data_IF_578958850432
#
_entry.id   IF_578958850432
#
_cell.length_a   1.000
_cell.length_b   1.000
_cell.length_c   1.000
_cell.angle_alpha   90.00
_cell.angle_beta   90.00
_cell.angle_gamma   90.00
#
_symmetry.space_group_name_H-M   'P 1'
#
loop_
_entity.id
_entity.type
_entity.pdbx_description
1 polymer ?
#
# COMPACT_ATOMS: atom_id res chain seq x y z
N UNK A 1 -22.34 -31.61 20.96
CA UNK A 1 -23.07 -30.74 19.96
C UNK A 1 -23.46 -29.45 20.08
N UNK A 2 -23.47 -28.74 21.44
CA UNK A 2 -24.19 -27.61 21.22
C UNK A 2 -22.65 -26.68 21.10
N UNK A 3 -21.82 -26.86 21.75
CA UNK A 3 -20.17 -25.77 21.33
C UNK A 3 -19.59 -25.25 20.12
N UNK A 4 -20.07 -26.36 18.81
CA UNK A 4 -19.80 -26.49 17.95
C UNK A 4 -21.20 -25.11 16.98
N UNK A 5 -22.48 -25.72 17.17
CA UNK A 5 -23.80 -24.85 16.78
C UNK A 5 -23.08 -23.06 17.55
N UNK A 6 -22.92 -22.87 18.33
CA UNK A 6 -22.71 -21.82 19.30
C UNK A 6 -21.33 -21.15 18.64
N UNK A 7 -20.19 -21.68 18.29
CA UNK A 7 -19.56 -21.22 17.42
C UNK A 7 -19.46 -20.99 16.30
N UNK A 8 -20.80 -21.36 14.92
CA UNK A 8 -21.16 -21.49 13.62
C UNK A 8 -21.89 -20.55 13.67
N UNK A 9 -22.81 -20.15 15.25
CA UNK A 9 -23.83 -18.79 14.82
C UNK A 9 -23.24 -17.66 15.35
N UNK A 10 -21.95 -17.49 15.70
CA UNK A 10 -21.21 -16.24 16.29
C UNK A 10 -20.31 -15.98 14.91
N UNK A 11 -19.68 -17.08 14.16
CA UNK A 11 -19.05 -17.25 13.16
C UNK A 11 -20.37 -16.40 11.66
N UNK A 12 -21.11 -16.69 11.68
CA UNK A 12 -22.57 -16.53 10.93
C UNK A 12 -22.75 -14.73 10.86
N UNK A 13 -22.90 -14.20 12.26
CA UNK A 13 -23.20 -12.96 12.61
C UNK A 13 -21.80 -12.35 12.76
N UNK A 14 -20.88 -12.31 12.87
CA UNK A 14 -19.87 -11.73 12.91
C UNK A 14 -19.02 -11.42 11.09
N UNK A 15 -19.71 -12.44 10.43
CA UNK A 15 -19.27 -12.39 8.57
C UNK A 15 -20.52 -11.50 8.07
N UNK A 16 -21.33 -11.38 8.51
CA UNK A 16 -23.32 -10.63 8.33
C UNK A 16 -22.73 -9.43 8.66
N UNK A 17 -22.22 -9.01 9.99
CA UNK A 17 -21.99 -7.87 10.16
C UNK A 17 -20.54 -7.02 9.35
N UNK A 18 -19.61 -7.78 8.85
CA UNK A 18 -18.72 -6.94 7.83
C UNK A 18 -19.73 -6.86 6.45
N UNK A 19 -20.55 -8.05 6.09
CA UNK A 19 -20.98 -7.34 4.68
C UNK A 19 -22.20 -6.25 4.88
N UNK A 20 -23.04 -6.17 6.22
CA UNK A 20 -23.68 -4.96 6.45
C UNK A 20 -22.79 -3.88 6.48
N UNK A 21 -21.40 -3.60 7.04
CA UNK A 21 -20.36 -2.90 6.79
C UNK A 21 -19.83 -2.45 5.83
N UNK A 22 -19.30 -3.05 5.40
CA UNK A 22 -18.10 -3.25 3.70
C UNK A 22 -18.85 -3.84 2.66
N UNK A 23 -20.66 -3.43 2.45
CA UNK A 23 -20.76 -4.46 0.90
C UNK A 23 -20.03 -4.61 -0.07
N UNK A 24 -19.89 -3.28 -0.74
CA UNK A 24 -19.49 -3.41 -2.22
C UNK A 24 -17.60 -3.48 -1.95
N UNK A 25 -17.30 -3.45 -1.09
CA UNK A 25 -15.88 -4.15 -1.22
C UNK A 25 -15.45 -5.45 -0.63
N UNK A 26 -16.54 -6.54 0.05
CA UNK A 26 -16.82 -7.72 -0.24
C UNK A 26 -17.03 -8.20 -1.38
N UNK A 27 -18.39 -7.39 -1.81
CA UNK A 27 -18.65 -7.89 -3.70
C UNK A 27 -17.28 -7.73 -4.57
N UNK A 28 -16.64 -6.56 -4.67
CA UNK A 28 -15.46 -5.99 -5.09
C UNK A 28 -14.46 -7.44 -4.99
N UNK A 29 -14.35 -8.03 -4.06
CA UNK A 29 -13.55 -9.42 -3.37
C UNK A 29 -13.59 -10.28 -3.83
N UNK A 30 -15.15 -10.63 -3.60
CA UNK A 30 -15.75 -12.25 -4.37
C UNK A 30 -16.07 -11.96 -5.86
N UNK A 31 -16.15 -11.05 -6.59
CA UNK A 31 -16.06 -10.89 -8.05
C UNK A 31 -14.80 -11.16 -8.60
N UNK A 32 -13.34 -10.31 -8.22
CA UNK A 32 -12.41 -10.33 -8.49
C UNK A 32 -11.88 -12.23 -8.54
N UNK A 33 -11.79 -12.51 -7.53
CA UNK A 33 -11.70 -13.91 -6.95
C UNK A 33 -12.11 -14.55 -7.78
N UNK A 34 -13.16 -14.64 -8.12
CA UNK A 34 -14.26 -15.93 -9.06
C UNK A 34 -13.04 -15.28 -10.48
N UNK A 35 -13.41 -13.88 -11.04
CA UNK A 35 -12.26 -14.07 -12.56
C UNK A 35 -11.05 -14.08 -12.76
N UNK A 36 -10.82 -14.48 -11.37
CA UNK A 36 -9.18 -14.76 -11.78
C UNK A 36 -9.14 -16.41 -11.67
N UNK A 37 -10.01 -17.01 -10.77
CA UNK A 37 -9.88 -18.17 -10.73
C UNK A 37 -10.52 -18.85 -12.53
N UNK A 38 -11.27 -18.43 -12.91
CA UNK A 38 -12.09 -18.41 -14.25
C UNK A 38 -10.91 -18.03 -15.13
N UNK A 39 -10.14 -16.79 -14.96
CA UNK A 39 -8.78 -17.01 -15.93
C UNK A 39 -7.39 -18.20 -15.57
N UNK A 40 -7.65 -18.59 -14.01
CA UNK A 40 -6.72 -19.32 -14.34
C UNK A 40 -6.87 -20.68 -15.33
N UNK A 41 -8.62 -21.00 -14.56
CA UNK A 41 -8.83 -22.06 -15.37
C UNK A 41 -9.06 -22.26 -16.93
N UNK A 42 -9.14 -21.46 -17.51
CA UNK A 42 -9.29 -21.18 -18.93
C UNK A 42 -8.11 -21.07 -19.37
N UNK A 43 -7.12 -20.62 -19.17
CA UNK A 43 -5.54 -20.06 -19.32
C UNK A 43 -5.68 -19.49 -20.63
N UNK A 44 -4.69 -19.66 -21.26
CA UNK A 44 -4.82 -19.47 -22.84
C UNK A 44 -5.36 -20.30 -23.79
N UNK A 45 -6.52 -21.09 -23.26
CA UNK A 45 -7.13 -21.39 -24.41
C UNK A 45 -8.64 -20.29 -24.81
N UNK A 46 -8.56 -18.88 -23.95
CA UNK A 46 -9.81 -18.17 -24.03
C UNK A 46 -9.66 -17.47 -25.51
N UNK A 47 -10.98 -16.83 -25.87
CA UNK A 47 -10.65 -15.82 -26.70
C UNK A 47 -9.60 -14.72 -26.25
N UNK A 48 -9.27 -14.09 -27.22
CA UNK A 48 -8.12 -12.77 -26.51
C UNK A 48 -8.74 -11.48 -26.19
N UNK A 49 -9.92 -11.31 -26.87
CA UNK A 49 -11.14 -10.46 -25.99
C UNK A 49 -11.46 -10.65 -24.46
N UNK A 50 -12.16 -12.18 -24.63
CA UNK A 50 -12.62 -12.40 -23.21
C UNK A 50 -11.52 -12.05 -22.31
N UNK A 51 -10.06 -12.91 -22.31
CA UNK A 51 -8.95 -12.29 -21.36
C UNK A 51 -8.90 -10.96 -21.15
N UNK A 52 -8.79 -10.14 -22.04
CA UNK A 52 -8.35 -8.88 -21.63
C UNK A 52 -9.75 -8.24 -20.80
N UNK A 53 -10.89 -8.33 -21.24
CA UNK A 53 -11.87 -7.90 -20.67
C UNK A 53 -11.83 -8.10 -19.30
N UNK A 54 -11.82 -9.26 -19.11
CA UNK A 54 -11.79 -10.40 -17.63
C UNK A 54 -10.52 -9.73 -16.74
N UNK A 55 -9.08 -9.34 -17.18
CA UNK A 55 -8.05 -9.07 -16.72
C UNK A 55 -8.47 -7.55 -16.14
N UNK A 56 -8.87 -6.80 -17.26
CA UNK A 56 -9.65 -5.46 -16.91
C UNK A 56 -10.44 -4.94 -15.62
N UNK A 57 -11.38 -5.75 -16.00
CA UNK A 57 -12.40 -6.01 -15.02
C UNK A 57 -11.59 -6.71 -13.62
N UNK A 58 -10.85 -7.50 -13.33
CA UNK A 58 -10.14 -8.30 -12.08
C UNK A 58 -9.60 -7.02 -11.47
N UNK A 59 -8.54 -6.31 -12.12
CA UNK A 59 -7.81 -4.57 -11.56
C UNK A 59 -8.76 -3.92 -11.33
N UNK A 60 -9.70 -3.57 -12.26
CA UNK A 60 -10.96 -2.83 -10.99
C UNK A 60 -11.21 -2.97 -10.29
N UNK A 61 -11.82 -4.11 -10.21
CA UNK A 61 -12.13 -4.94 -8.77
C UNK A 61 -11.32 -4.96 -7.67
N UNK A 62 -10.41 -4.91 -8.25
CA UNK A 62 -9.38 -4.77 -7.18
C UNK A 62 -8.85 -3.51 -6.34
N UNK A 63 -9.06 -2.63 -7.23
CA UNK A 63 -9.43 -1.09 -6.56
C UNK A 63 -10.49 -1.17 -5.41
N UNK A 64 -11.45 -1.78 -6.00
CA UNK A 64 -12.49 -1.47 -5.38
C UNK A 64 -12.59 -2.35 -3.97
N UNK A 65 -11.51 -3.32 -3.88
CA UNK A 65 -11.37 -3.46 -2.16
C UNK A 65 -11.19 -2.81 -1.16
N UNK A 66 -10.33 -1.47 -1.73
CA UNK A 66 -9.24 -0.54 -0.95
C UNK A 66 -9.74 0.18 -0.83
N UNK A 67 -11.11 1.21 -2.13
CA UNK A 67 -11.83 2.34 -2.35
C UNK A 67 -12.82 2.80 -1.32
N UNK A 68 -13.30 1.55 -1.48
CA UNK A 68 -15.03 1.32 -1.06
C UNK A 68 -14.85 1.49 0.86
N UNK A 69 -14.02 0.50 1.14
CA UNK A 69 -13.57 0.94 2.88
C UNK A 69 -13.09 2.38 3.20
N UNK A 70 -11.89 2.53 2.61
CA UNK A 70 -11.35 4.21 2.57
C UNK A 70 -12.46 5.09 2.26
N UNK A 71 -13.26 4.88 2.06
CA UNK A 71 -14.41 5.80 1.44
C UNK A 71 -15.41 6.49 2.29
N UNK A 72 -15.60 4.99 2.97
CA UNK A 72 -16.47 4.37 3.86
C UNK A 72 -15.98 5.16 5.49
N UNK A 73 -15.17 5.28 5.43
CA UNK A 73 -13.95 5.56 6.70
C UNK A 73 -13.79 7.30 5.98
N UNK A 74 -13.63 7.97 5.51
CA UNK A 74 -13.92 9.13 5.16
C UNK A 74 -14.86 9.99 5.05
N UNK A 75 -16.52 9.25 4.93
CA UNK A 75 -17.92 9.77 4.94
C UNK A 75 -19.17 8.26 4.86
N UNK A 76 -19.92 8.35 5.87
CA UNK A 76 -21.07 7.30 5.57
C UNK A 76 -21.62 7.44 4.80
N UNK A 77 -21.55 8.95 4.03
CA UNK A 77 -23.22 9.29 3.03
C UNK A 77 -22.96 8.55 2.00
N UNK A 78 -24.29 8.18 1.47
CA UNK A 78 -24.22 7.42 0.26
C UNK A 78 -23.56 8.05 -1.23
N UNK A 79 -23.46 9.15 -1.18
CA UNK A 79 -23.06 10.14 -1.85
C UNK A 79 -21.58 8.79 -2.45
N UNK A 80 -20.58 8.94 -1.61
CA UNK A 80 -19.62 8.67 -1.52
C UNK A 80 -19.11 7.04 -2.48
N UNK A 81 -20.51 6.27 -1.81
CA UNK A 81 -20.34 5.19 -2.90
C UNK A 81 -20.42 5.48 -4.30
N UNK A 82 -21.12 6.39 -4.63
CA UNK A 82 -21.34 6.17 -6.05
C UNK A 82 -20.31 7.40 -6.72
N UNK A 83 -19.62 7.86 -6.10
CA UNK A 83 -18.22 8.32 -6.03
C UNK A 83 -17.39 7.33 -6.64
N UNK A 84 -17.30 6.69 -5.60
CA UNK A 84 -16.55 5.03 -5.48
C UNK A 84 -16.76 4.45 -7.21
N UNK A 85 -18.18 4.09 -7.52
CA UNK A 85 -18.13 3.15 -8.62
C UNK A 85 -18.15 4.22 -9.94
N UNK A 86 -18.21 5.74 -9.75
CA UNK A 86 -17.82 6.46 -11.20
C UNK A 86 -16.17 6.63 -11.32
N UNK A 87 -15.45 6.52 -10.04
CA UNK A 87 -13.82 6.09 -10.12
C UNK A 87 -13.68 5.23 -10.41
N UNK A 88 -14.12 3.97 -10.13
CA UNK A 88 -13.70 2.83 -10.70
C UNK A 88 -14.09 2.94 -12.32
N UNK A 89 -15.20 3.10 -12.90
CA UNK A 89 -15.84 3.32 -14.28
C UNK A 89 -15.02 3.79 -15.03
N UNK A 90 -14.46 5.61 -14.57
CA UNK A 90 -13.50 5.98 -15.00
C UNK A 90 -12.19 4.98 -15.47
N UNK A 91 -11.55 4.28 -14.46
CA UNK A 91 -10.40 3.23 -14.42
C UNK A 91 -10.54 2.77 -15.14
N UNK A 92 -11.69 1.86 -15.17
CA UNK A 92 -11.88 0.84 -16.36
C UNK A 92 -11.70 1.82 -17.97
N UNK A 93 -12.62 2.33 -18.48
CA UNK A 93 -12.33 3.12 -19.30
C UNK A 93 -10.74 3.67 -19.94
N UNK A 94 -10.43 3.90 -18.96
CA UNK A 94 -8.61 4.31 -18.92
C UNK A 94 -7.66 3.14 -19.39
N UNK A 95 -7.77 1.96 -18.78
CA UNK A 95 -6.99 0.98 -18.66
C UNK A 95 -6.66 1.24 -19.90
N UNK A 96 -5.65 0.74 -20.68
CA UNK A 96 -4.75 0.56 -21.64
C UNK A 96 -5.56 -0.55 -22.32
N UNK A 97 -5.16 -0.94 -23.98
CA UNK A 97 -5.70 -2.14 -24.37
C UNK A 97 -4.65 -3.60 -23.87
N UNK A 98 -3.48 -3.01 -23.86
CA UNK A 98 -2.53 -4.13 -23.41
C UNK A 98 -2.25 -3.83 -21.93
N UNK A 99 -2.97 -4.67 -21.41
CA UNK A 99 -3.07 -4.44 -19.40
C UNK A 99 -1.47 -5.16 -18.83
N UNK A 100 -1.21 -6.42 -19.36
CA UNK A 100 0.18 -6.69 -19.25
C UNK A 100 0.99 -6.52 -19.43
N UNK A 101 1.08 -5.42 -20.03
CA UNK A 101 2.39 -4.27 -19.37
C UNK A 101 3.32 -3.92 -18.40
N UNK A 102 4.52 -4.51 -18.42
CA UNK A 102 5.15 -3.78 -16.91
C UNK A 102 4.94 -2.55 -16.33
N UNK A 103 4.37 -1.55 -16.99
CA UNK A 103 4.62 -0.01 -16.42
C UNK A 103 3.22 -0.05 -16.18
N UNK A 104 2.09 -0.79 -16.81
CA UNK A 104 0.64 -0.63 -16.35
C UNK A 104 0.30 -1.76 -14.98
N UNK A 105 0.98 -2.55 -14.49
CA UNK A 105 1.02 -3.41 -13.64
C UNK A 105 1.49 -2.80 -12.04
N UNK A 106 2.53 -2.04 -12.29
CA UNK A 106 3.18 -1.35 -11.79
C UNK A 106 2.68 0.12 -11.27
N UNK A 107 2.07 0.78 -12.53
CA UNK A 107 0.99 1.93 -12.21
C UNK A 107 0.18 1.54 -11.20
N UNK A 108 -1.19 -0.04 -11.60
CA UNK A 108 -2.00 -0.58 -10.94
C UNK A 108 -2.00 -0.44 -9.27
N UNK A 109 -0.03 -1.23 -9.06
CA UNK A 109 0.19 -1.42 -7.34
C UNK A 109 0.55 -0.39 -7.13
N UNK A 110 0.76 0.68 -7.15
CA UNK A 110 0.82 2.38 -6.75
C UNK A 110 -0.32 2.86 -6.64
N UNK A 111 -1.31 2.71 -7.31
CA UNK A 111 -3.10 2.99 -7.00
C UNK A 111 -3.11 2.34 -6.00
N UNK A 112 -3.08 0.81 -5.29
CA UNK A 112 -3.04 -0.17 -4.44
C UNK A 112 -2.71 0.78 -3.16
N UNK A 113 -1.31 1.12 -3.02
CA UNK A 113 -0.48 1.61 -2.39
C UNK A 113 -1.56 2.43 -2.11
N UNK A 114 -1.73 3.77 -2.79
CA UNK A 114 -2.15 4.87 -2.39
C UNK A 114 -3.32 4.66 -2.09
N UNK A 115 -4.03 4.19 -2.08
CA UNK A 115 -5.77 3.74 -1.47
C UNK A 115 -5.56 3.02 -0.11
N UNK A 116 -4.33 2.00 0.04
CA UNK A 116 -4.05 1.86 1.29
C UNK A 116 -3.49 2.60 2.37
N UNK A 117 -3.01 3.37 2.11
CA UNK A 117 -1.85 4.81 2.46
C UNK A 117 -3.90 5.48 3.08
N UNK A 118 -4.74 5.72 2.56
CA UNK A 118 -5.74 6.44 2.75
C UNK A 118 -6.92 5.47 4.31
N UNK A 119 -6.29 4.47 4.83
CA UNK A 119 -6.67 3.79 5.82
C UNK A 119 -6.14 4.78 7.05
N UNK A 120 -5.20 5.03 6.84
CA UNK A 120 -4.05 5.69 7.69
C UNK A 120 -4.80 7.47 7.80
N UNK A 121 -5.33 7.91 6.85
CA UNK A 121 -5.56 9.44 7.44
C UNK A 121 -6.86 9.29 7.10
N UNK A 122 -8.01 9.03 6.07
CA UNK A 122 -8.46 9.27 6.22
C UNK A 122 -10.02 9.04 7.25
N UNK A 123 -9.89 8.51 8.36
CA UNK A 123 -10.73 8.94 9.42
C UNK A 123 -10.61 9.88 10.12
N UNK A 124 -9.23 10.62 9.84
CA UNK A 124 -8.66 11.68 10.66
C UNK A 124 -9.05 14.05 10.22
N UNK A 125 -10.05 13.02 9.13
CA UNK A 125 -9.69 14.40 8.04
C UNK A 125 -10.94 15.08 8.95
N UNK A 126 -11.78 15.21 9.12
CA UNK A 126 -12.75 16.10 10.17
C UNK A 126 -12.74 16.10 11.23
N UNK A 127 -11.53 15.10 12.06
CA UNK A 127 -11.72 15.17 13.29
C UNK A 127 -10.08 16.04 13.89
N UNK A 128 -9.80 17.00 14.49
CA UNK A 128 -9.06 17.02 15.37
C UNK A 128 -8.32 16.03 16.23
N UNK A 129 -7.06 15.24 16.03
CA UNK A 129 -7.07 14.45 17.09
C UNK A 129 -5.21 13.94 17.19
N UNK A 130 -4.95 14.07 17.98
CA UNK A 130 -3.18 14.16 18.62
C UNK A 130 -2.50 13.07 17.90
N UNK A 131 -1.01 13.11 17.70
CA UNK A 131 -0.73 12.31 17.12
C UNK A 131 -0.21 10.68 17.58
N UNK A 132 -0.60 10.82 18.96
CA UNK A 132 -0.76 9.53 19.32
C UNK A 132 -1.57 8.39 19.40
N UNK A 133 -3.03 9.09 18.89
CA UNK A 133 -4.17 8.80 18.64
C UNK A 133 -3.90 8.19 16.96
N UNK A 134 -3.48 8.81 16.15
CA UNK A 134 -2.96 8.49 14.97
C UNK A 134 -2.30 6.99 15.07
N UNK A 135 -1.33 7.47 15.48
CA UNK A 135 -0.08 6.34 15.50
C UNK A 135 -0.84 4.85 16.23
N UNK A 136 -1.58 5.11 17.13
CA UNK A 136 -2.31 3.80 17.40
C UNK A 136 -2.93 2.88 16.87
N UNK A 137 -4.07 3.82 15.81
CA UNK A 137 -4.60 3.79 14.96
C UNK A 137 -3.86 3.09 13.73
N UNK A 138 -2.83 3.92 13.47
CA UNK A 138 -1.83 3.16 12.16
C UNK A 138 -1.04 1.59 12.41
N UNK A 139 -0.56 1.55 13.68
CA UNK A 139 -0.39 0.55 14.15
C UNK A 139 -1.45 -0.46 14.34
N UNK A 140 -2.33 -0.40 14.64
CA UNK A 140 -3.42 -1.06 14.61
C UNK A 140 -4.16 -1.95 13.20
N UNK A 141 -3.92 -0.95 11.92
CA UNK A 141 -4.51 -1.12 10.41
C UNK A 141 -3.52 -2.63 10.54
N UNK A 142 -1.78 -1.78 10.26
CA UNK A 142 -0.99 -2.52 9.80
C UNK A 142 -0.64 -3.93 10.81
N UNK A 143 -1.03 -3.62 11.64
CA UNK A 143 -1.33 -5.10 12.62
C UNK A 143 -2.18 -6.48 11.78
N UNK A 144 -3.29 -5.54 11.80
CA UNK A 144 -4.55 -6.52 11.65
C UNK A 144 -4.17 -7.18 10.32
N UNK A 145 -3.82 -6.19 9.25
CA UNK A 145 -3.35 -6.78 7.54
C UNK A 145 -2.10 -7.61 7.83
N UNK A 146 -1.07 -7.38 8.66
CA UNK A 146 -0.17 -8.68 8.55
C UNK A 146 -0.34 -9.80 9.30
N UNK A 147 -1.56 -9.54 10.36
CA UNK A 147 -2.48 -10.73 11.07
C UNK A 147 -3.15 -11.23 9.87
N UNK A 148 -3.58 -11.01 8.69
CA UNK A 148 -4.48 -11.60 7.96
C UNK A 148 -3.50 -12.53 6.95
N UNK A 149 -2.71 -11.22 6.18
CA UNK A 149 -1.71 -12.27 5.74
C UNK A 149 -0.96 -13.24 6.58
N UNK A 150 -0.79 -13.76 7.31
CA UNK A 150 0.46 -14.54 8.14
C UNK A 150 -0.81 -15.76 8.71
N UNK A 151 -1.80 -15.39 8.74
CA UNK A 151 -2.91 -16.36 8.49
C UNK A 151 -3.24 -17.18 7.68
N UNK A 152 -3.13 -16.50 6.50
CA UNK A 152 -3.72 -16.43 4.89
C UNK A 152 -2.14 -17.75 4.48
N UNK A 153 -1.08 -17.19 5.25
CA UNK A 153 0.74 -17.72 4.97
C UNK A 153 0.43 -19.03 5.29
N UNK A 154 -0.17 -18.88 6.60
CA UNK A 154 -0.24 -20.43 7.32
C UNK A 154 -1.22 -21.27 6.95
N UNK A 155 -2.25 -21.22 6.32
CA UNK A 155 -3.21 -21.94 5.81
C UNK A 155 -3.35 -22.29 4.61
N UNK A 156 -2.35 -21.45 3.91
CA UNK A 156 -2.09 -22.01 2.74
C UNK A 156 -0.64 -22.99 2.85
N UNK A 157 0.23 -23.03 3.30
CA UNK A 157 1.27 -23.86 3.95
C UNK A 157 0.71 -25.40 4.59
N UNK A 158 -0.49 -25.30 5.64
CA UNK A 158 -1.35 -26.01 5.93
C UNK A 158 -2.00 -27.24 4.55
N UNK A 159 -2.15 -26.59 3.51
CA UNK A 159 -2.96 -26.93 2.37
C UNK A 159 -1.76 -27.57 1.40
N UNK A 160 -0.44 -26.39 1.09
CA UNK A 160 0.46 -27.35 0.02
C UNK A 160 1.34 -28.49 1.42
N UNK A 161 1.06 -28.64 2.29
CA UNK A 161 1.66 -30.00 3.08
C UNK A 161 0.80 -31.16 2.67
N UNK A 162 -0.36 -30.54 2.65
CA UNK A 162 -1.60 -31.52 3.07
C UNK A 162 -1.55 -32.58 1.25
N UNK A 163 -1.60 -31.00 0.38
CA UNK A 163 -1.63 -31.92 -1.18
C UNK A 163 -0.63 -32.74 -1.17
N UNK A 164 0.90 -32.42 -0.69
CA UNK A 164 2.13 -33.29 -0.74
C UNK A 164 1.74 -34.39 -0.67
N UNK A 165 1.15 -34.52 1.01
CA UNK A 165 1.23 -35.76 1.44
C UNK A 165 0.01 -36.65 0.50
N UNK A 166 -0.40 -36.20 -0.13
CA UNK A 166 -1.75 -36.79 -0.80
C UNK A 166 -1.12 -37.60 -1.85
N UNK A 167 -0.47 -36.41 -2.46
CA UNK A 167 0.64 -37.12 -3.64
C UNK A 167 1.75 -38.14 -3.59
N UNK A 168 2.28 -38.26 -2.60
CA UNK A 168 2.94 -39.07 -1.76
C UNK A 168 2.76 -40.75 -1.36
N UNK A 169 1.52 -40.51 -0.47
CA UNK A 169 0.60 -41.49 -0.13
C UNK A 169 -0.32 -42.64 -0.85
N UNK A 170 -1.27 -41.55 -1.79
CA UNK A 170 -2.36 -42.06 -2.62
C UNK A 170 -2.05 -41.73 -3.83
N UNK A 171 -0.73 -41.45 -4.54
CA UNK A 171 -0.42 -41.28 -5.82
C UNK A 171 -1.64 -40.38 -6.86
N UNK A 172 -2.22 -39.29 -5.76
CA UNK A 172 -2.98 -37.99 -6.61
C UNK A 172 -2.58 -37.16 -7.14
N UNK A 173 -2.54 -37.17 -8.26
CA UNK A 173 -1.84 -35.72 -8.84
C UNK A 173 -2.50 -34.77 -8.78
N UNK A 174 -1.97 -33.50 -8.15
CA UNK A 174 -2.57 -32.24 -8.57
C UNK A 174 -2.06 -31.19 -9.81
N UNK A 175 -3.25 -30.86 -10.14
CA UNK A 175 -2.28 -29.84 -11.26
C UNK A 175 -1.80 -28.99 -10.16
N UNK A 176 -0.82 -28.04 -10.19
CA UNK A 176 0.21 -26.30 -9.45
C UNK A 176 -0.60 -25.83 -9.96
N UNK A 177 -1.62 -25.17 -11.04
CA UNK A 177 -3.00 -24.34 -10.72
C UNK A 177 -4.09 -24.04 -9.43
N UNK A 178 -3.95 -25.62 -9.33
CA UNK A 178 -4.82 -25.45 -7.67
C UNK A 178 -4.24 -24.85 -6.58
N UNK A 179 -3.32 -24.73 -6.50
CA UNK A 179 -2.15 -23.84 -5.55
C UNK A 179 -2.53 -22.93 -5.51
N UNK A 180 -2.32 -21.98 -6.74
CA UNK A 180 -2.58 -20.50 -7.36
C UNK A 180 -3.87 -20.38 -6.99
N UNK A 181 -4.92 -21.08 -7.58
CA UNK A 181 -6.36 -20.61 -6.96
C UNK A 181 -6.84 -21.06 -5.55
N UNK A 182 -5.97 -21.86 -5.09
CA UNK A 182 -5.98 -21.47 -3.30
C UNK A 182 -5.49 -20.24 -2.40
N UNK A 183 -4.25 -19.77 -2.98
CA UNK A 183 -3.65 -18.94 -2.77
C UNK A 183 -4.54 -17.09 -2.76
N UNK A 184 -5.26 -17.36 -4.25
CA UNK A 184 -6.17 -16.47 -4.79
C UNK A 184 -7.34 -16.23 -3.67
N UNK A 185 -8.08 -17.37 -3.57
CA UNK A 185 -9.54 -17.55 -2.67
C UNK A 185 -8.75 -17.15 -1.15
N UNK A 186 -7.56 -17.60 -0.06
CA UNK A 186 -7.12 -17.08 0.51
C UNK A 186 -7.08 -15.74 1.02
N UNK A 187 -6.15 -14.87 -0.29
CA UNK A 187 -6.07 -13.60 -0.31
C UNK A 187 -7.03 -12.46 -0.97
N UNK A 188 -8.00 -13.08 -1.82
CA UNK A 188 -9.06 -12.59 -1.84
C UNK A 188 -10.18 -11.93 -0.88
N UNK A 189 -10.56 -13.71 -0.55
CA UNK A 189 -11.89 -13.91 0.31
C UNK A 189 -11.29 -13.47 1.77
N UNK A 190 -10.59 -14.38 1.99
CA UNK A 190 -10.26 -15.10 3.56
C UNK A 190 -9.27 -14.03 4.28
N UNK A 191 -8.69 -13.03 3.41
CA UNK A 191 -7.75 -12.08 4.19
C UNK A 191 -8.30 -11.16 4.13
N UNK A 192 -9.20 -10.28 3.05
CA UNK A 192 -9.58 -9.27 2.81
C UNK A 192 -11.21 -9.18 4.05
N UNK A 193 -11.72 -10.56 3.98
CA UNK A 193 -12.78 -10.19 4.90
C UNK A 193 -11.98 -10.20 6.59
N UNK A 194 -10.76 -10.75 7.01
CA UNK A 194 -10.32 -10.98 7.74
C UNK A 194 -10.04 -9.07 8.23
N UNK A 195 -9.52 -8.60 7.42
CA UNK A 195 -9.05 -7.40 7.64
C UNK A 195 -9.91 -6.19 7.61
N UNK A 196 -11.16 -6.25 6.45
CA UNK A 196 -12.38 -5.33 7.13
C UNK A 196 -13.02 -5.63 8.16
N UNK A 197 -13.52 -6.67 8.67
CA UNK A 197 -13.97 -7.59 10.22
C UNK A 197 -13.32 -6.67 11.12
N UNK A 198 -11.93 -6.63 11.23
CA UNK A 198 -10.69 -5.72 12.36
C UNK A 198 -10.82 -4.25 12.10
N UNK A 199 -11.41 -3.48 11.14
CA UNK A 199 -11.06 -2.18 10.99
C UNK A 199 -11.95 -1.56 12.70
N UNK A 200 -11.37 -0.50 13.18
CA UNK A 200 -12.18 -0.47 14.14
C UNK A 200 -13.29 0.37 13.74
N UNK A 201 -14.64 0.11 14.37
CA UNK A 201 -15.92 1.63 14.24
C UNK A 201 -15.57 2.79 14.85
N UNK A 202 -14.58 2.89 15.50
CA UNK A 202 -14.58 4.31 16.65
C UNK A 202 -13.75 4.29 16.66
N UNK A 203 -12.64 5.37 16.07
CA UNK A 203 -11.59 6.21 16.58
C UNK A 203 -10.66 6.09 17.84
N UNK A 204 -12.16 6.81 18.88
CA UNK A 204 -11.31 6.87 20.06
C UNK A 204 -11.93 5.51 20.96
N UNK A 205 -12.05 4.81 20.53
CA UNK A 205 -12.32 3.19 21.32
C UNK A 205 -10.74 2.55 21.14
N UNK A 206 -9.80 3.18 19.59
CA UNK A 206 -8.34 2.16 19.67
C UNK A 206 -7.30 2.54 20.61
N UNK A 207 -7.69 3.45 21.62
CA UNK A 207 -6.40 3.63 22.75
C UNK A 207 -5.97 2.73 23.61
N UNK A 208 -4.98 2.05 23.62
CA UNK A 208 -3.92 1.61 24.00
C UNK A 208 -3.52 2.16 25.63
N UNK A 209 -4.14 1.46 26.42
CA UNK A 209 -3.91 2.76 28.11
C UNK A 209 -2.43 2.33 28.88
N UNK A 210 -1.43 1.54 27.63
CA UNK A 210 -0.28 1.58 28.16
C UNK A 210 0.69 1.23 27.03
N UNK A 211 1.43 1.99 26.27
CA UNK A 211 3.10 1.42 25.39
C UNK A 211 2.98 -0.07 25.93
N UNK A 212 3.77 -0.91 25.45
CA UNK A 212 4.03 -2.39 25.82
C UNK A 212 5.38 -2.22 25.82
N UNK A 213 5.97 -2.50 26.55
CA UNK A 213 7.77 -3.29 27.03
C UNK A 213 8.24 -3.77 25.90
N UNK A 214 7.54 -4.41 25.30
CA UNK A 214 7.98 -5.21 24.21
C UNK A 214 8.20 -4.14 22.86
N UNK A 215 6.83 -2.53 22.96
CA UNK A 215 6.74 -2.15 22.26
C UNK A 215 8.34 -0.83 22.08
N UNK A 216 8.15 -0.48 23.41
CA UNK A 216 9.53 -0.13 23.68
C UNK A 216 11.00 -0.84 23.35
N UNK A 217 11.38 -2.08 23.90
CA UNK A 217 12.30 -2.48 23.03
C UNK A 217 12.48 -2.50 21.93
N UNK A 218 11.90 -3.13 21.05
CA UNK A 218 11.63 -3.07 19.65
C UNK A 218 11.96 -1.46 18.95
N UNK A 219 11.41 -0.45 19.55
CA UNK A 219 12.12 0.83 19.36
C UNK A 219 13.08 1.80 19.47
N UNK A 220 14.00 1.43 20.62
CA UNK A 220 14.95 1.80 21.25
C UNK A 220 16.39 0.70 20.89
N UNK A 221 15.87 -0.56 20.60
CA UNK A 221 16.96 -1.21 20.46
C UNK A 221 17.14 -1.88 19.30
N UNK A 222 15.98 -1.82 18.48
CA UNK A 222 16.20 -2.28 16.79
C UNK A 222 16.01 -1.37 16.18
N UNK A 223 15.06 -0.26 16.04
CA UNK A 223 14.23 0.63 14.85
C UNK A 223 15.71 1.67 14.92
N UNK A 224 16.02 2.10 16.68
CA UNK A 224 16.99 3.12 16.25
C UNK A 224 18.00 2.73 16.22
N UNK A 225 18.83 1.60 16.35
CA UNK A 225 19.88 1.22 16.13
C UNK A 225 20.16 1.47 14.58
N UNK A 226 19.00 0.62 13.68
CA UNK A 226 19.07 0.27 12.44
C UNK A 226 18.91 1.61 11.84
N UNK A 227 18.25 2.77 12.26
CA UNK A 227 18.17 3.78 11.48
C UNK A 227 19.57 4.29 11.73
N UNK A 228 20.24 4.54 12.71
CA UNK A 228 21.58 5.26 12.73
C UNK A 228 22.61 3.95 11.87
N UNK A 229 22.43 3.16 11.31
CA UNK A 229 23.82 2.21 10.37
C UNK A 229 22.95 2.79 9.02
N UNK A 230 21.57 2.75 9.24
CA UNK A 230 21.51 3.27 7.42
C UNK A 230 21.73 4.45 7.31
N UNK A 231 22.16 5.13 8.06
CA UNK A 231 22.37 6.76 8.53
C UNK A 231 23.65 7.00 7.96
N UNK A 232 24.53 6.07 8.54
CA UNK A 232 26.25 5.98 8.41
C UNK A 232 26.27 5.46 7.20
N UNK A 233 25.62 4.34 6.41
CA UNK A 233 25.46 3.51 5.17
C UNK A 233 25.18 5.06 4.01
N UNK A 234 24.38 5.67 4.49
CA UNK A 234 23.95 6.75 3.06
C UNK A 234 24.89 7.89 3.11
N UNK A 235 25.54 8.59 4.56
CA UNK A 235 26.73 9.19 4.40
C UNK A 235 27.71 8.76 3.95
N UNK A 236 28.10 7.87 3.79
CA UNK A 236 29.34 6.83 3.66
C UNK A 236 29.53 7.30 1.97
N UNK A 237 28.08 6.67 1.53
CA UNK A 237 27.27 6.73 0.26
C UNK A 237 27.73 8.02 -0.52
N UNK A 238 26.85 9.08 0.19
CA UNK A 238 26.94 10.63 -0.12
C UNK A 238 28.55 11.15 -0.43
N UNK A 239 29.51 10.62 0.16
CA UNK A 239 30.94 10.86 0.28
C UNK A 239 31.57 10.37 -0.66
N UNK A 240 30.87 9.40 -0.89
CA UNK A 240 31.57 8.34 -2.45
C UNK A 240 31.44 9.14 -3.37
N UNK A 241 30.09 9.40 -3.63
CA UNK A 241 29.16 10.17 -4.99
C UNK A 241 29.90 11.48 -5.33
N UNK A 242 30.12 12.09 -3.85
CA UNK A 242 31.01 13.62 -4.28
C UNK A 242 32.78 13.29 -4.65
N UNK A 243 33.35 12.35 -3.95
CA UNK A 243 34.59 11.66 -4.10
C UNK A 243 34.99 11.61 -5.70
N UNK A 244 33.86 10.74 -6.05
CA UNK A 244 34.13 10.01 -7.73
C UNK A 244 33.40 11.02 -8.86
N UNK A 245 32.78 11.78 -8.30
CA UNK A 245 31.71 12.62 -9.19
C UNK A 245 30.76 11.70 -10.08
N UNK A 246 30.32 10.71 -9.72
CA UNK A 246 29.78 10.10 -10.42
C UNK A 246 27.99 9.67 -9.96
N UNK A 247 27.79 11.18 -9.98
CA UNK A 247 25.97 11.63 -10.57
C UNK A 247 24.88 10.48 -10.90
N UNK A 248 25.77 10.30 -12.19
CA UNK A 248 25.18 10.02 -13.62
C UNK A 248 24.77 8.07 -13.12
N UNK A 249 25.96 7.64 -12.92
CA UNK A 249 25.84 5.25 -12.91
C UNK A 249 25.57 4.99 -11.22
N UNK A 250 25.03 6.02 -10.51
CA UNK A 250 24.97 5.37 -9.17
C UNK A 250 22.94 5.35 -8.98
N UNK A 251 22.57 4.34 -8.27
CA UNK A 251 21.18 4.58 -8.02
C UNK A 251 20.86 4.38 -6.76
N UNK A 252 21.07 5.82 -6.18
CA UNK A 252 20.57 6.00 -5.07
C UNK A 252 19.20 5.16 -4.80
N UNK A 253 18.10 5.64 -5.67
CA UNK A 253 16.74 5.67 -5.31
C UNK A 253 16.16 5.18 -4.48
N UNK A 254 16.49 3.97 -4.33
CA UNK A 254 15.91 2.88 -4.07
C UNK A 254 16.38 2.61 -2.02
N UNK A 255 17.84 2.88 -2.04
CA UNK A 255 18.49 3.38 -0.58
C UNK A 255 17.69 4.68 0.02
N UNK A 256 17.11 5.70 -0.94
CA UNK A 256 16.78 6.54 0.01
C UNK A 256 15.09 6.53 0.05
N UNK A 257 14.36 5.87 -1.24
CA UNK A 257 13.16 5.09 -0.54
C UNK A 257 13.01 4.31 0.72
N UNK A 258 13.78 3.14 0.63
CA UNK A 258 13.87 2.13 1.90
C UNK A 258 14.54 3.58 3.18
N UNK A 259 15.16 4.41 2.87
CA UNK A 259 15.72 5.28 4.28
C UNK A 259 14.74 5.91 4.50
N UNK A 260 13.83 6.61 3.67
CA UNK A 260 12.68 7.38 4.34
C UNK A 260 11.59 6.66 5.47
N UNK A 261 11.65 5.15 4.59
CA UNK A 261 10.81 4.37 4.96
C UNK A 261 11.26 3.61 6.48
N UNK A 262 12.32 3.82 6.69
CA UNK A 262 13.15 3.60 8.11
C UNK A 262 12.58 4.49 9.20
N UNK A 263 12.92 5.96 8.43
CA UNK A 263 13.10 7.26 9.35
C UNK A 263 11.89 7.16 10.06
N UNK A 264 10.72 7.56 8.56
CA UNK A 264 9.01 7.83 9.23
C UNK A 264 8.68 6.72 10.03
N UNK A 265 9.16 5.47 9.94
CA UNK A 265 8.75 4.18 10.99
C UNK A 265 9.42 4.23 11.77
N UNK A 266 10.36 5.14 12.02
CA UNK A 266 10.92 4.85 13.45
C UNK A 266 10.55 6.07 14.20
N UNK A 267 10.31 7.03 13.20
CA UNK A 267 9.95 8.33 14.21
C UNK A 267 8.82 8.35 14.92
N UNK A 268 7.62 7.32 14.09
CA UNK A 268 6.38 7.40 14.32
C UNK A 268 6.08 6.59 15.55
N UNK A 269 7.03 5.40 15.62
CA UNK A 269 7.31 4.41 16.89
C UNK A 269 7.96 5.55 18.23
N UNK A 270 8.55 6.16 17.67
CA UNK A 270 8.67 7.22 19.18
C UNK A 270 7.93 8.08 19.79
N UNK A 271 6.44 8.23 19.09
CA UNK A 271 5.42 8.47 19.58
C UNK A 271 5.23 9.15 20.88
N UNK A 272 5.10 7.42 21.67
CA UNK A 272 4.92 7.56 23.20
C UNK A 272 5.93 8.06 23.76
N UNK A 273 7.45 8.02 23.63
CA UNK A 273 8.39 8.35 23.71
C UNK A 273 9.19 10.01 24.00
N UNK A 274 8.37 10.74 23.58
CA UNK A 274 8.51 11.86 22.79
C UNK A 274 8.80 12.96 23.91
N UNK A 275 9.55 13.97 24.50
CA UNK A 275 9.95 14.48 25.77
C UNK A 275 11.02 15.44 25.42
N UNK A 276 11.19 16.19 26.18
CA UNK A 276 11.58 17.42 25.91
C UNK A 276 13.02 17.15 25.74
N UNK A 277 13.86 16.47 26.53
CA UNK A 277 14.90 15.81 25.98
C UNK A 277 15.43 15.35 24.89
N UNK A 278 14.82 14.63 24.00
CA UNK A 278 14.96 13.84 23.17
C UNK A 278 14.28 14.41 21.71
N UNK A 279 14.50 15.83 21.90
CA UNK A 279 13.74 16.65 20.68
C UNK A 279 14.94 16.57 19.92
N UNK A 280 16.19 16.73 20.30
CA UNK A 280 17.21 16.17 19.08
C UNK A 280 17.01 15.15 18.74
N UNK A 281 16.52 14.31 18.64
CA UNK A 281 16.70 13.23 17.59
C UNK A 281 15.76 13.18 16.88
N UNK A 282 14.20 14.04 16.91
CA UNK A 282 13.43 14.50 15.77
C UNK A 282 14.08 15.24 14.76
N UNK A 283 14.93 16.20 15.36
CA UNK A 283 15.89 17.46 14.32
C UNK A 283 16.80 16.08 13.87
N UNK A 284 17.48 15.15 14.08
CA UNK A 284 18.11 14.42 13.66
C UNK A 284 17.44 13.34 12.92
N UNK A 285 16.01 12.90 12.32
CA UNK A 285 15.24 11.88 11.39
C UNK A 285 15.37 12.92 10.57
N UNK A 286 14.40 14.00 11.07
CA UNK A 286 13.93 15.17 9.78
C UNK A 286 15.04 15.51 8.71
N UNK A 287 16.07 16.03 9.99
CA UNK A 287 17.26 16.48 9.16
C UNK A 287 18.12 15.95 8.15
N UNK A 288 18.63 14.34 8.74
CA UNK A 288 18.87 13.85 7.53
C UNK A 288 18.21 13.07 6.28
N UNK A 289 16.79 13.26 6.77
CA UNK A 289 15.80 12.84 5.85
C UNK A 289 15.81 14.27 4.67
N UNK A 290 15.99 15.31 4.87
CA UNK A 290 15.94 16.83 3.97
C UNK A 290 17.61 16.56 3.88
N UNK A 291 18.55 16.29 4.17
CA UNK A 291 19.64 15.85 3.60
C UNK A 291 19.76 14.79 2.32
N UNK A 292 18.73 14.07 2.62
CA UNK A 292 18.95 12.68 1.47
C UNK A 292 17.88 13.48 0.56
N UNK A 293 16.89 13.94 0.70
CA UNK A 293 16.30 14.92 -0.16
C UNK A 293 16.68 15.77 -1.21
N UNK A 294 17.85 16.65 -0.92
CA UNK A 294 18.92 17.29 -1.91
C UNK A 294 20.09 16.41 -2.87
N UNK A 295 20.52 15.22 -1.85
CA UNK A 295 21.03 14.71 -2.47
C UNK A 295 20.57 13.94 -3.58
N UNK A 296 19.53 13.56 -3.51
CA UNK A 296 18.30 13.07 -4.32
C UNK A 296 18.35 13.40 -5.93
N UNK A 297 17.95 15.31 -5.21
CA UNK A 297 17.24 16.10 -6.29
C UNK A 297 18.73 16.66 -7.05
N UNK A 298 19.84 16.49 -6.27
CA UNK A 298 21.42 16.40 -7.27
C UNK A 298 21.29 15.68 -8.37
N UNK A 299 21.13 14.70 -7.76
CA UNK A 299 21.48 13.08 -8.70
C UNK A 299 20.36 12.99 -9.93
N UNK A 300 18.97 13.21 -9.49
CA UNK A 300 18.28 12.84 -10.63
C UNK A 300 18.35 14.46 -11.31
N UNK A 301 18.43 15.93 -10.76
CA UNK A 301 19.02 16.65 -12.11
C UNK A 301 19.77 16.56 -13.33
N UNK A 302 20.92 15.92 -12.68
CA UNK A 302 22.16 15.57 -13.57
C UNK A 302 21.59 14.05 -14.15
N UNK A 303 20.75 13.43 -14.35
CA UNK A 303 19.65 12.19 -15.17
C UNK A 303 19.09 13.20 -15.70
N UNK A 304 18.55 14.07 -15.88
CA UNK A 304 17.31 14.84 -16.46
C UNK A 304 18.01 15.39 -17.59
N UNK A 305 19.05 15.92 -17.33
CA UNK A 305 20.28 16.69 -18.29
C UNK A 305 20.75 15.41 -19.25
N UNK A 306 20.53 14.30 -19.07
CA UNK A 306 21.09 13.48 -19.99
C UNK A 306 20.11 12.05 -20.46
N UNK A 307 18.90 12.18 -19.72
CA UNK A 307 17.93 11.58 -20.31
C UNK A 307 16.56 12.16 -20.18
N UNK A 308 15.43 11.61 -20.74
CA UNK A 308 13.92 12.35 -20.32
C UNK A 308 13.70 12.30 -18.90
N UNK A 309 12.55 13.52 -18.80
CA UNK A 309 12.46 13.92 -17.50
C UNK A 309 11.38 12.68 -17.21
N UNK A 310 10.40 11.71 -18.58
CA UNK A 310 9.43 10.83 -18.19
C UNK A 310 10.05 9.58 -17.58
N UNK A 311 11.20 9.05 -17.78
CA UNK A 311 12.09 7.92 -17.04
C UNK A 311 11.95 8.08 -15.16
N UNK A 312 11.93 9.27 -15.27
CA UNK A 312 12.32 9.82 -13.88
C UNK A 312 11.78 10.48 -12.86
N UNK A 313 10.00 10.72 -13.61
CA UNK A 313 8.91 11.03 -12.75
C UNK A 313 8.50 10.93 -11.68
N UNK A 314 8.46 9.86 -11.21
CA UNK A 314 8.06 9.18 -9.99
C UNK A 314 9.05 9.72 -8.94
N UNK A 315 10.75 9.62 -9.28
CA UNK A 315 11.56 9.94 -8.20
C UNK A 315 11.51 10.79 -7.59
N UNK A 316 11.36 11.93 -9.00
CA UNK A 316 11.39 13.43 -9.03
C UNK A 316 10.06 14.00 -8.19
N UNK A 317 8.98 13.52 -8.24
CA UNK A 317 8.06 13.81 -7.44
C UNK A 317 8.18 13.57 -6.38
N UNK A 318 8.77 11.82 -5.55
CA UNK A 318 9.19 11.69 -4.71
C UNK A 318 10.13 12.67 -3.52
N UNK A 319 11.04 12.98 -4.15
CA UNK A 319 11.99 13.77 -4.06
C UNK A 319 11.53 15.54 -3.77
N UNK A 320 10.91 15.83 -4.55
CA UNK A 320 10.34 16.80 -3.67
C UNK A 320 9.21 16.97 -2.85
N UNK A 321 8.15 15.44 -2.60
CA UNK A 321 7.74 15.62 -0.98
C UNK A 321 8.50 15.02 -0.05
N UNK A 322 9.19 14.42 -0.60
CA UNK A 322 10.54 14.43 0.56
C UNK A 322 10.98 15.67 1.25
N UNK A 323 11.56 16.61 0.37
CA UNK A 323 12.09 17.74 1.10
C UNK A 323 10.58 18.37 1.71
N UNK A 324 9.44 18.67 1.04
CA UNK A 324 8.44 19.58 1.62
C UNK A 324 7.89 18.79 2.98
N UNK A 325 7.88 17.50 3.35
CA UNK A 325 7.43 16.52 4.20
C UNK A 325 8.79 17.18 5.47
N UNK A 326 10.18 16.96 4.97
CA UNK A 326 10.64 17.10 6.25
C UNK A 326 10.99 18.42 6.49
N UNK A 327 10.59 19.47 5.98
CA UNK A 327 10.58 21.11 6.17
C UNK A 327 9.22 21.12 7.05
N UNK A 328 8.12 20.42 6.56
CA UNK A 328 6.70 20.53 7.77
C UNK A 328 7.28 19.98 9.00
N UNK A 329 8.08 18.65 8.89
CA UNK A 329 8.39 18.27 10.66
C UNK A 329 9.39 19.09 11.07
N UNK A 330 10.13 19.78 10.36
CA UNK A 330 11.05 20.28 10.86
C UNK A 330 10.71 21.65 11.70
N UNK A 331 10.19 22.58 10.76
CA UNK A 331 10.05 23.82 11.41
C UNK A 331 8.23 23.74 11.96
N UNK A 332 7.42 22.69 12.13
CA UNK A 332 6.43 23.01 12.70
C UNK A 332 6.47 21.57 13.80
N UNK A 333 6.55 22.41 15.35
CA UNK A 333 6.93 21.54 16.23
C UNK A 333 5.44 20.19 16.27
N UNK A 334 4.40 20.94 16.34
CA UNK A 334 3.39 19.51 16.40
C UNK A 334 2.83 19.33 15.06
N UNK A 335 3.67 19.17 14.12
CA UNK A 335 3.31 18.22 12.47
C UNK A 335 2.37 17.36 13.17
N UNK A 336 1.28 17.02 12.62
CA UNK A 336 0.40 15.84 12.54
C UNK A 336 0.75 15.10 11.59
N UNK A 337 0.65 13.77 11.46
CA UNK A 337 0.92 12.47 11.23
C UNK A 337 0.00 12.18 9.91
N UNK A 338 -1.46 13.18 10.10
CA UNK A 338 -2.43 12.77 8.76
C UNK A 338 -2.13 13.51 7.99
N UNK A 339 -0.79 14.60 7.55
CA UNK A 339 -0.24 15.60 6.83
C UNK A 339 0.38 13.95 5.93
N UNK A 340 1.54 13.39 6.68
CA UNK A 340 2.19 12.78 6.43
C UNK A 340 1.51 11.82 5.12
N UNK A 341 0.75 10.96 5.60
CA UNK A 341 -0.26 9.75 4.85
C UNK A 341 -0.88 10.36 3.70
N UNK A 342 -1.55 11.75 3.93
CA UNK A 342 -2.73 12.43 2.93
C UNK A 342 -1.45 12.71 2.05
N UNK A 343 -0.52 13.84 1.78
CA UNK A 343 0.49 14.07 0.92
C UNK A 343 1.46 12.80 0.15
N UNK A 344 1.91 11.88 1.10
CA UNK A 344 2.43 10.35 -0.15
C UNK A 344 1.04 10.24 -1.33
N UNK A 345 0.22 9.89 -0.31
CA UNK A 345 -1.16 9.27 -1.25
C UNK A 345 -1.21 9.74 -2.47
N UNK A 346 -1.73 11.15 -2.11
CA UNK A 346 -1.75 12.39 -2.92
C UNK A 346 -0.90 12.10 -3.80
N UNK A 347 0.53 12.21 -3.67
CA UNK A 347 1.24 12.23 -4.52
C UNK A 347 1.93 10.98 -5.81
N UNK A 348 1.24 9.63 -4.93
CA UNK A 348 0.81 8.53 -6.06
C UNK A 348 -0.47 9.17 -7.06
N UNK A 349 -1.44 9.50 -6.14
CA UNK A 349 -2.29 10.26 -7.45
C UNK A 349 -2.25 10.54 -8.63
N UNK A 350 -1.12 11.76 -8.32
CA UNK A 350 -0.06 12.90 -9.05
C UNK A 350 0.33 12.30 -10.11
N UNK A 351 1.23 11.18 -9.79
CA UNK A 351 2.10 10.39 -10.25
C UNK A 351 1.83 9.65 -11.48
N UNK A 352 -0.06 9.43 -11.21
CA UNK A 352 -0.90 8.94 -12.35
C UNK A 352 -0.83 9.64 -13.50
N UNK A 353 -0.72 11.02 -13.36
CA UNK A 353 -1.27 12.24 -14.89
C UNK A 353 -0.24 11.49 -16.00
N UNK A 354 0.74 11.12 -15.73
CA UNK A 354 1.71 10.58 -16.57
C UNK A 354 1.47 9.83 -17.45
N UNK A 355 0.73 8.99 -17.01
CA UNK A 355 -0.04 8.10 -17.72
C UNK A 355 -0.81 8.98 -18.74
N UNK A 356 -1.34 9.60 -18.05
CA UNK A 356 -3.20 10.39 -18.72
C UNK A 356 -2.32 11.40 -19.68
N UNK A 357 -1.24 11.76 -19.49
CA UNK A 357 -0.57 12.01 -21.05
C UNK A 357 -0.08 10.89 -21.79
N UNK A 358 0.47 9.99 -21.52
CA UNK A 358 0.77 8.67 -22.45
C UNK A 358 -0.41 8.19 -23.18
N UNK A 359 -1.26 8.14 -22.66
CA UNK A 359 -2.99 7.78 -23.43
C UNK A 359 -3.49 8.65 -24.01
N UNK A 360 -3.44 9.83 -23.66
CA UNK A 360 -4.03 10.69 -25.09
C UNK A 360 -3.36 10.78 -26.30
N UNK A 361 -1.98 10.93 -25.93
CA UNK A 361 -0.90 10.41 -27.33
C UNK A 361 -1.04 9.30 -27.69
N UNK A 362 -1.16 8.03 -27.35
CA UNK A 362 -2.18 7.45 -28.03
C UNK A 362 -2.66 7.18 -29.12
N UNK A 363 -3.78 7.92 -28.42
CA UNK A 363 -5.13 7.99 -28.76
C UNK A 363 -5.67 9.25 -29.77
N UNK A 364 -4.25 10.11 -29.70
CA UNK A 364 -4.51 11.13 -30.81
C UNK A 364 -3.69 10.47 -31.84
N UNK A 365 -2.56 9.83 -31.72
CA UNK A 365 -1.65 8.96 -33.12
C UNK A 365 -2.60 7.91 -33.49
N UNK A 366 -3.36 7.74 -32.96
CA UNK A 366 -4.62 6.76 -33.63
C UNK A 366 -5.67 7.19 -33.98
N UNK A 367 -6.12 8.33 -34.07
CA UNK A 367 -7.64 9.21 -34.76
C UNK A 367 -6.32 9.37 -35.76
N UNK A 368 -5.43 10.38 -36.18
CA UNK A 368 -4.67 11.19 -36.58
C UNK A 368 -4.83 10.54 -38.12
N UNK A 369 -4.96 8.99 -38.54
CA UNK A 369 -4.91 8.31 -39.59
C UNK A 369 -6.36 7.81 -40.10
N UNK A 370 -7.53 8.64 -39.55
CA UNK A 370 -8.74 8.82 -39.79
C UNK A 370 -9.30 10.12 -39.93
N UNK A 371 -8.51 10.93 -40.03
CA UNK A 371 -8.92 12.31 -39.81
C UNK A 371 -8.44 12.88 -41.49
#
# INVERSE_FOLDING_TARGET
MNFVFTTIDQWSLKILEIFKRFPLAMLSSFIATILLLILIEIGKQAPVDFLLVANKLAMVLSLGIFLFPALHLLSKKIWFKLVGIGLLAFYYYYLPFNILNSNTVIQHMLLVFALSFMFLWAPFMDVKISNQNIWEWTQKIIQNLLVGLLLSLVIFIMFYVSMYALEELFFVTLATRHYVQFALFLLGIFSTGYFLGKIPKYIMLVQKNKYDDLGLVFTKFMLTPALLIYFLLIFAYIIKIILEQSWLSINIDLLAVGYTFVAIGTYMHWTPLWDDANQKFRLFIWGSTLMLSITLGVSIYFRILDSSLDEHYLISLFTLWLGLISLYFLFIKEASYKWLFFSISLLILISQSQQLIDVSLELYTRILPFL
#
